data_IF_196813538808
#
_entry.id   IF_196813538808
#
_cell.length_a   1.000
_cell.length_b   1.000
_cell.length_c   1.000
_cell.angle_alpha   90.00
_cell.angle_beta   90.00
_cell.angle_gamma   90.00
#
_symmetry.space_group_name_H-M   'P 1'
#
loop_
_entity.id
_entity.type
_entity.pdbx_description
1 polymer ?
#
# COMPACT_ATOMS: atom_id res chain seq x y z
N UNK A 1 15.41 10.18 3.98
CA UNK A 1 14.30 9.84 4.87
C UNK A 1 13.70 7.97 4.77
N UNK A 2 12.90 8.32 3.73
CA UNK A 2 12.29 6.75 2.89
C UNK A 2 13.47 5.46 3.11
N UNK A 3 15.02 5.96 2.28
CA UNK A 3 15.87 5.04 2.56
C UNK A 3 15.89 4.02 4.33
N UNK A 4 15.88 5.58 5.35
CA UNK A 4 16.30 5.16 6.72
C UNK A 4 14.75 4.13 7.18
N UNK A 5 13.97 4.97 6.43
CA UNK A 5 12.63 4.15 7.00
C UNK A 5 12.38 2.25 6.57
N UNK A 6 12.82 2.25 5.55
CA UNK A 6 12.50 0.96 4.65
C UNK A 6 13.43 0.17 4.91
N UNK A 7 14.72 0.42 5.68
CA UNK A 7 15.79 -0.29 6.11
C UNK A 7 15.48 -0.84 7.65
N UNK A 8 15.24 0.67 8.13
CA UNK A 8 14.41 -0.08 9.91
C UNK A 8 13.01 -0.73 9.83
N UNK A 9 12.15 -0.59 8.96
CA UNK A 9 11.00 -1.73 8.45
C UNK A 9 11.51 -2.99 8.13
N UNK A 10 12.39 -3.40 7.63
CA UNK A 10 12.97 -4.05 6.92
C UNK A 10 13.38 -5.17 8.12
N UNK A 11 14.67 -4.71 8.79
CA UNK A 11 15.13 -5.10 10.32
C UNK A 11 14.38 -5.09 11.22
N UNK A 12 13.21 -4.55 11.53
CA UNK A 12 12.23 -4.72 12.54
C UNK A 12 11.38 -5.76 12.35
N UNK A 13 11.05 -5.96 11.55
CA UNK A 13 9.70 -7.08 10.85
C UNK A 13 10.78 -8.06 10.46
N UNK A 14 12.09 -8.46 10.45
CA UNK A 14 12.54 -9.64 10.40
C UNK A 14 12.95 -10.02 11.96
N UNK A 15 13.06 -9.21 12.71
CA UNK A 15 12.94 -9.08 14.30
C UNK A 15 12.00 -9.91 14.74
N UNK A 16 11.20 -8.54 15.01
CA UNK A 16 10.01 -8.84 16.27
C UNK A 16 8.47 -9.68 15.16
N UNK A 17 8.72 -9.36 13.87
CA UNK A 17 7.35 -9.98 13.42
C UNK A 17 6.19 -9.16 13.98
N UNK A 18 5.63 -8.05 13.68
CA UNK A 18 4.64 -7.45 14.51
C UNK A 18 3.20 -8.05 13.23
N UNK A 19 1.59 -8.19 14.57
CA UNK A 19 0.62 -8.77 13.52
C UNK A 19 0.50 -7.52 12.46
N UNK A 20 0.40 -6.38 12.59
CA UNK A 20 0.18 -4.80 11.79
C UNK A 20 1.53 -3.82 11.53
N UNK A 21 1.94 -3.77 10.49
CA UNK A 21 3.10 -2.83 10.17
C UNK A 21 1.67 -1.74 8.88
N UNK A 22 2.15 -0.13 9.55
CA UNK A 22 1.82 1.11 8.91
C UNK A 22 3.39 1.57 8.24
N UNK A 23 3.42 1.73 7.08
CA UNK A 23 4.82 2.09 6.14
C UNK A 23 4.71 3.12 5.30
N UNK A 24 5.36 4.48 5.69
CA UNK A 24 4.31 5.35 4.75
C UNK A 24 6.56 5.86 3.94
N UNK A 25 6.26 6.40 2.78
CA UNK A 25 7.46 6.66 2.03
C UNK A 25 6.83 8.11 1.31
N UNK A 26 7.81 9.00 1.59
CA UNK A 26 6.83 10.31 0.94
C UNK A 26 8.10 10.67 -0.13
N UNK A 27 8.81 10.07 -0.43
CA UNK A 27 9.66 10.90 -1.71
C UNK A 27 9.36 10.78 -2.96
N UNK A 28 8.17 10.05 -3.12
CA UNK A 28 7.36 10.15 -4.69
C UNK A 28 6.64 11.54 -4.89
N UNK A 29 6.10 11.35 -3.66
CA UNK A 29 5.54 12.60 -3.52
C UNK A 29 6.26 14.10 -3.72
N UNK A 30 7.29 14.36 -2.88
CA UNK A 30 8.42 15.42 -2.92
C UNK A 30 8.43 15.27 -4.17
N UNK A 31 9.00 14.19 -5.08
CA UNK A 31 9.83 14.30 -6.49
C UNK A 31 8.61 14.61 -7.32
N UNK A 32 7.32 14.65 -6.93
CA UNK A 32 6.06 14.65 -7.79
C UNK A 32 6.17 16.20 -7.85
N UNK A 33 5.83 16.60 -6.71
CA UNK A 33 5.73 18.51 -6.61
C UNK A 33 6.79 19.28 -7.47
N UNK A 34 7.78 18.77 -6.73
CA UNK A 34 9.15 19.03 -7.93
C UNK A 34 9.26 18.94 -9.25
N UNK A 35 9.20 18.17 -9.76
CA UNK A 35 8.92 17.84 -11.29
C UNK A 35 8.00 17.47 -12.29
N UNK A 36 7.04 16.83 -11.32
CA UNK A 36 6.08 16.54 -11.92
C UNK A 36 5.92 14.84 -12.69
N UNK A 37 5.15 14.77 -14.28
CA UNK A 37 5.51 14.13 -14.88
C UNK A 37 6.90 14.21 -15.48
N UNK A 38 7.50 13.49 -15.07
CA UNK A 38 9.46 13.33 -15.30
C UNK A 38 10.41 12.21 -15.68
N UNK A 39 11.29 12.05 -16.01
CA UNK A 39 11.98 11.05 -15.87
C UNK A 39 12.92 11.18 -14.56
N UNK A 40 12.69 12.71 -13.66
CA UNK A 40 13.17 12.61 -12.08
C UNK A 40 11.88 11.81 -11.20
N UNK A 41 10.49 11.62 -11.84
CA UNK A 41 9.71 11.10 -10.99
C UNK A 41 9.81 9.42 -11.10
N UNK A 42 10.10 9.49 -12.67
CA UNK A 42 10.06 7.79 -12.74
C UNK A 42 11.40 7.09 -12.07
N UNK A 43 12.49 8.05 -11.59
CA UNK A 43 13.61 7.35 -10.70
C UNK A 43 13.02 7.38 -9.20
N UNK A 44 12.40 7.79 -8.91
CA UNK A 44 11.57 7.98 -7.65
C UNK A 44 10.76 6.64 -7.17
N UNK A 45 10.17 6.40 -8.04
CA UNK A 45 9.36 4.91 -8.15
C UNK A 45 10.26 4.03 -8.04
N UNK A 46 11.50 4.02 -9.39
CA UNK A 46 12.60 2.87 -8.84
C UNK A 46 12.87 2.63 -8.15
N UNK A 47 13.48 3.62 -7.03
CA UNK A 47 13.93 3.96 -6.10
C UNK A 47 13.29 3.50 -4.80
N UNK A 48 11.69 4.11 -5.20
CA UNK A 48 10.84 3.35 -3.55
C UNK A 48 10.31 1.92 -4.09
N UNK A 49 10.38 1.48 -5.20
CA UNK A 49 10.24 -0.70 -5.73
C UNK A 49 11.26 -1.09 -4.84
N UNK A 50 12.35 -0.33 -5.14
CA UNK A 50 13.86 -1.29 -4.56
C UNK A 50 13.80 -1.30 -2.88
N UNK A 51 13.01 -0.46 -2.10
CA UNK A 51 12.90 -0.32 -0.58
C UNK A 51 12.07 -0.98 -0.55
N UNK A 52 10.61 -0.96 -1.09
CA UNK A 52 9.97 -1.98 -0.77
C UNK A 52 9.82 -3.39 -1.42
N UNK A 53 11.04 -3.38 -2.21
CA UNK A 53 11.60 -4.95 -2.60
C UNK A 53 12.44 -5.44 -1.39
N UNK A 54 12.86 -4.64 -0.34
CA UNK A 54 13.97 -4.96 0.84
C UNK A 54 12.92 -5.01 2.04
N UNK A 55 11.37 -5.02 2.03
CA UNK A 55 10.85 -5.48 2.66
C UNK A 55 10.07 -6.30 2.56
N UNK A 56 9.63 -6.54 1.42
CA UNK A 56 9.07 -7.64 1.03
C UNK A 56 10.18 -8.85 1.16
N UNK A 57 11.26 -9.29 1.05
CA UNK A 57 12.52 -9.88 1.67
C UNK A 57 12.23 -10.52 2.57
N UNK A 58 12.18 -9.37 3.92
CA UNK A 58 12.32 -9.23 5.14
C UNK A 58 11.30 -10.37 5.58
N UNK A 59 10.26 -9.89 5.08
CA UNK A 59 8.53 -10.51 4.87
C UNK A 59 8.79 -12.50 4.67
N UNK A 60 9.43 -12.36 3.65
CA UNK A 60 9.39 -13.63 2.69
C UNK A 60 10.53 -14.84 3.97
N UNK A 61 11.45 -14.02 4.23
CA UNK A 61 12.02 -14.62 5.34
C UNK A 61 11.57 -15.12 6.41
N UNK A 62 10.40 -14.37 6.70
CA UNK A 62 9.85 -15.18 8.20
C UNK A 62 8.71 -15.95 7.63
N UNK A 63 8.06 -15.41 6.47
CA UNK A 63 7.72 -16.74 6.11
C UNK A 63 7.95 -17.94 6.12
N UNK A 64 9.25 -18.23 5.61
CA UNK A 64 10.55 -19.34 5.18
C UNK A 64 10.52 -19.80 7.22
N UNK A 65 10.82 -19.35 7.52
CA UNK A 65 11.60 -19.45 9.18
C UNK A 65 10.84 -19.99 10.09
N UNK A 66 9.44 -19.17 10.24
CA UNK A 66 8.77 -19.25 10.91
C UNK A 66 7.14 -19.66 10.93
N UNK A 67 7.25 -20.02 9.85
CA UNK A 67 5.52 -20.68 9.16
C UNK A 67 4.28 -19.43 9.66
N UNK A 68 4.74 -18.35 8.66
CA UNK A 68 3.48 -17.17 9.35
C UNK A 68 3.03 -17.15 7.75
N UNK A 69 1.73 -16.31 7.97
CA UNK A 69 1.25 -15.75 6.42
C UNK A 69 1.31 -14.45 6.42
N UNK A 70 1.69 -13.82 5.71
CA UNK A 70 1.91 -12.24 5.51
C UNK A 70 0.62 -11.71 4.53
N UNK A 71 0.34 -10.59 4.45
CA UNK A 71 -0.37 -9.86 3.51
C UNK A 71 0.11 -8.62 3.58
N UNK A 72 0.88 -8.20 2.00
CA UNK A 72 1.43 -6.95 2.08
C UNK A 72 0.19 -6.29 0.71
N UNK A 73 0.03 -5.39 1.15
CA UNK A 73 -0.66 -4.17 0.23
C UNK A 73 0.13 -2.92 0.33
N UNK A 74 0.20 -2.91 -0.82
CA UNK A 74 0.42 -1.26 -1.57
C UNK A 74 -0.28 -0.27 -1.81
N UNK A 75 -0.19 0.38 -1.49
CA UNK A 75 -1.35 1.81 -2.41
C UNK A 75 -0.51 3.24 -2.33
N UNK A 76 -1.08 4.13 -3.08
CA UNK A 76 -1.09 5.24 -2.75
C UNK A 76 -2.29 6.24 -2.38
N UNK A 77 -2.13 7.10 -2.08
CA UNK A 77 -3.36 8.01 -0.75
C UNK A 77 -4.18 9.00 -1.80
N UNK A 78 -3.07 9.19 -2.90
CA UNK A 78 -3.97 10.17 -4.44
C UNK A 78 -3.61 9.94 -5.48
N UNK A 79 -3.31 10.64 -6.31
CA UNK A 79 -3.19 10.85 -7.73
C UNK A 79 -2.67 12.21 -8.09
N UNK A 80 -2.74 12.78 -8.95
CA UNK A 80 -2.12 13.76 -9.17
C UNK A 80 -2.60 14.50 -10.29
N UNK A 81 -2.56 16.05 -10.50
CA UNK A 81 -3.02 16.81 -11.42
C UNK A 81 -2.53 16.55 -13.14
N UNK A 82 -3.57 16.68 -13.95
CA UNK A 82 -3.64 16.06 -15.14
C UNK A 82 -2.82 17.21 -16.31
N UNK A 83 -2.50 18.11 -15.85
CA UNK A 83 -2.15 19.33 -16.62
C UNK A 83 -0.08 18.92 -16.43
N UNK A 84 -0.11 18.95 -15.17
CA UNK A 84 2.15 19.03 -14.65
C UNK A 84 2.31 17.75 -13.76
N UNK A 85 1.09 16.86 -13.27
CA UNK A 85 1.50 15.99 -12.27
C UNK A 85 2.24 16.63 -11.26
N UNK A 86 2.08 18.07 -10.71
CA UNK A 86 2.93 18.86 -9.65
C UNK A 86 1.99 18.87 -8.61
N UNK A 87 0.56 19.07 -8.80
CA UNK A 87 -0.21 19.11 -7.86
C UNK A 87 -1.35 18.21 -7.23
N UNK A 88 -1.89 18.22 -6.16
CA UNK A 88 -3.25 17.02 -5.86
C UNK A 88 -4.17 17.75 -4.59
N UNK A 89 -5.32 17.37 -4.64
CA UNK A 89 -6.10 17.51 -3.37
C UNK A 89 -6.72 17.96 -4.20
N UNK A 90 -7.18 18.09 -5.69
CA UNK A 90 -8.35 18.70 -6.55
C UNK A 90 -9.25 17.37 -6.55
N UNK A 91 -9.88 17.37 -7.58
CA UNK A 91 -11.45 16.74 -8.11
C UNK A 91 -11.44 16.01 -9.41
N UNK A 92 -9.96 16.24 -9.73
CA UNK A 92 -10.01 15.57 -11.43
C UNK A 92 -9.56 14.19 -10.76
N UNK A 93 -10.67 13.42 -12.20
CA UNK A 93 -10.08 11.96 -12.10
C UNK A 93 -9.18 11.29 -11.67
N UNK A 94 -7.88 11.91 -12.22
CA UNK A 94 -6.10 11.44 -12.36
C UNK A 94 -6.22 11.69 -10.56
N UNK A 95 -6.48 13.20 -10.14
CA UNK A 95 -6.15 13.17 -9.01
C UNK A 95 -6.77 12.35 -7.76
N UNK A 96 -8.21 11.70 -7.92
CA UNK A 96 -8.67 10.65 -7.37
C UNK A 96 -8.29 9.36 -7.66
N UNK A 97 -7.74 9.13 -8.47
CA UNK A 97 -7.42 7.49 -8.84
C UNK A 97 -6.33 6.81 -8.19
N UNK A 98 -6.69 6.11 -7.64
CA UNK A 98 -5.43 5.24 -6.96
C UNK A 98 -5.10 4.26 -7.49
N UNK A 99 -4.43 2.90 -7.10
CA UNK A 99 -3.76 2.33 -7.35
C UNK A 99 -3.51 0.79 -5.57
N UNK A 100 -3.53 -0.47 -5.80
CA UNK A 100 -3.93 -1.03 -5.15
C UNK A 100 -3.08 -2.18 -5.57
N UNK A 101 -1.91 -3.16 -4.77
CA UNK A 101 -1.18 -4.21 -5.04
C UNK A 101 -1.20 -4.83 -3.78
N UNK A 102 -1.59 -6.27 -3.92
CA UNK A 102 -1.71 -7.43 -3.01
C UNK A 102 -0.87 -8.66 -3.12
N UNK A 103 -0.47 -9.33 -2.26
CA UNK A 103 0.26 -10.37 -2.68
C UNK A 103 -0.45 -11.39 -2.00
N UNK A 104 -1.80 -11.68 -2.19
CA UNK A 104 -2.83 -12.89 -1.92
C UNK A 104 -3.38 -13.08 -3.35
N UNK A 105 -3.26 -14.34 -3.31
CA UNK A 105 -4.03 -15.17 -4.67
C UNK A 105 -4.99 -15.41 -5.29
N UNK A 106 -6.22 -15.51 -3.81
CA UNK A 106 -7.34 -15.66 -3.89
C UNK A 106 -8.52 -14.08 -3.50
N UNK A 107 -8.04 -13.93 -4.35
CA UNK A 107 -8.91 -11.74 -4.74
C UNK A 107 -10.38 -12.25 -5.08
N UNK A 108 -11.25 -11.20 -5.00
CA UNK A 108 -12.47 -11.36 -5.43
C UNK A 108 -12.87 -9.99 -6.86
N UNK A 109 -13.52 -10.56 -7.82
CA UNK A 109 -13.57 -9.62 -9.41
C UNK A 109 -13.41 -8.39 -9.03
N UNK A 110 -13.89 -7.98 -7.63
CA UNK A 110 -13.87 -6.22 -7.79
C UNK A 110 -12.50 -5.74 -7.72
N UNK A 111 -11.70 -6.67 -7.12
CA UNK A 111 -10.36 -6.07 -6.45
C UNK A 111 -9.51 -5.68 -8.48
N UNK A 112 -10.16 -6.65 -9.20
CA UNK A 112 -9.93 -6.34 -10.81
C UNK A 112 -10.59 -5.35 -11.78
N UNK A 113 -11.79 -4.75 -10.72
CA UNK A 113 -12.44 -3.60 -11.46
C UNK A 113 -12.54 -2.52 -11.12
N UNK A 114 -12.90 -2.06 -9.40
CA UNK A 114 -12.40 -0.79 -9.35
C UNK A 114 -12.57 -1.22 -7.77
N UNK A 115 -11.14 -1.04 -7.41
CA UNK A 115 -11.05 -1.31 -5.75
C UNK A 115 -10.71 0.27 -5.05
N UNK A 116 -11.11 0.39 -3.91
CA UNK A 116 -11.28 1.52 -3.65
C UNK A 116 -10.10 1.41 -2.58
N UNK A 117 -9.49 2.56 -1.91
CA UNK A 117 -8.92 2.48 -0.55
C UNK A 117 -9.32 2.17 0.19
N UNK A 118 -10.57 2.29 1.29
CA UNK A 118 -11.71 1.92 1.59
C UNK A 118 -11.80 0.47 1.75
N UNK A 119 -11.43 -0.16 0.84
CA UNK A 119 -11.64 -1.57 0.89
C UNK A 119 -10.17 -2.10 1.60
N UNK A 120 -9.18 -1.86 1.80
CA UNK A 120 -8.60 -2.14 2.45
C UNK A 120 -8.44 -2.18 3.70
N UNK A 121 -9.17 -1.54 4.85
CA UNK A 121 -8.93 -2.07 6.32
C UNK A 121 -10.21 -3.30 6.29
N UNK A 122 -11.24 -3.23 5.52
CA UNK A 122 -12.35 -4.61 5.60
C UNK A 122 -11.69 -6.12 5.13
N UNK A 123 -10.49 -5.67 4.31
CA UNK A 123 -9.50 -6.89 3.84
C UNK A 123 -8.62 -7.07 4.85
N UNK A 124 -7.98 -6.45 5.23
CA UNK A 124 -7.23 -6.18 6.81
C UNK A 124 -7.80 -7.32 7.46
N UNK A 125 -9.22 -6.89 8.05
CA UNK A 125 -9.56 -7.00 9.31
C UNK A 125 -10.12 -8.69 8.58
N UNK A 126 -10.39 -9.11 7.22
CA UNK A 126 -10.91 -10.54 7.05
C UNK A 126 -9.61 -11.09 7.35
N UNK A 127 -8.49 -10.52 6.60
CA UNK A 127 -6.96 -11.52 7.00
C UNK A 127 -6.64 -11.78 8.18
N UNK A 128 -6.35 -10.85 8.58
CA UNK A 128 -6.41 -11.53 10.18
C UNK A 128 -7.60 -12.02 11.23
N UNK A 129 -8.47 -12.85 10.61
CA UNK A 129 -9.55 -13.23 11.54
C UNK A 129 -10.28 -12.59 12.46
N UNK A 130 -10.76 -11.04 12.31
CA UNK A 130 -10.99 -9.89 12.62
C UNK A 130 -12.50 -10.23 12.38
N UNK A 131 -13.75 -10.43 13.55
CA UNK A 131 -14.98 -10.07 13.65
C UNK A 131 -15.40 -9.18 13.56
N UNK A 132 -15.80 -8.26 12.56
CA UNK A 132 -16.13 -6.79 12.76
C UNK A 132 -17.74 -6.75 13.91
N UNK A 133 -17.93 -5.78 14.58
CA UNK A 133 -19.60 -5.77 14.74
C UNK A 133 -19.90 -5.49 13.89
N UNK A 134 -21.27 -5.88 13.92
CA UNK A 134 -22.43 -5.52 12.60
C UNK A 134 -22.65 -4.04 12.85
N UNK A 135 -22.73 -3.30 13.78
CA UNK A 135 -22.59 -2.14 13.96
C UNK A 135 -21.61 -0.94 12.87
N UNK A 136 -20.52 -1.71 12.58
CA UNK A 136 -19.26 -1.00 12.43
C UNK A 136 -19.26 -1.65 10.79
N UNK A 137 -19.29 -2.71 10.60
CA UNK A 137 -19.78 -3.52 9.30
C UNK A 137 -20.94 -2.38 8.27
N UNK A 138 -21.90 -2.12 9.13
CA UNK A 138 -22.94 -1.47 8.13
C UNK A 138 -22.67 0.21 8.16
N UNK A 139 -21.14 0.38 8.64
CA UNK A 139 -20.73 1.37 8.37
C UNK A 139 -19.68 1.95 7.64
N UNK A 140 -19.25 1.17 6.99
CA UNK A 140 -18.34 0.85 6.19
C UNK A 140 -18.53 0.73 4.57
N UNK A 141 -17.75 1.65 3.85
CA UNK A 141 -18.00 2.21 2.52
C UNK A 141 -16.98 0.91 1.73
N UNK A 142 -16.13 1.00 2.24
CA UNK A 142 -16.07 -0.83 1.45
C UNK A 142 -15.71 -1.85 2.03
N UNK A 143 -15.74 -2.75 1.14
CA UNK A 143 -15.99 -4.23 1.24
C UNK A 143 -14.42 -4.97 0.73
N UNK A 144 -14.11 -5.93 1.94
CA UNK A 144 -12.80 -6.74 1.78
C UNK A 144 -13.04 -7.25 0.12
N UNK A 145 -11.75 -7.34 0.06
CA UNK A 145 -11.82 -7.82 -1.53
C UNK A 145 -10.94 -9.37 -1.25
N UNK A 146 -10.94 -9.91 -0.14
CA UNK A 146 -10.27 -11.23 -0.35
C UNK A 146 -11.53 -12.14 -0.14
N UNK A 147 -11.39 -13.41 -0.85
CA UNK A 147 -12.69 -14.46 -1.07
C UNK A 147 -12.96 -14.89 0.34
#
# INVERSE_FOLDING_TARGET
IDELVANKTAEYLAAQGPDLSWVYLEFTDDMGHRFGDSPQMTEAVKLADDQVGRIWKAIQKRETENNEEWMIVITTDHGRTADTGKGHGGHSDRERTTWIVCNQNELKPSYYDQPGVVDIMPSIAQFMGFEMPDKIKNQLDGKSFLK
#
